data_IF_098580941798
#
_entry.id   IF_098580941798
#
_cell.length_a   1.000
_cell.length_b   1.000
_cell.length_c   1.000
_cell.angle_alpha   90.00
_cell.angle_beta   90.00
_cell.angle_gamma   90.00
#
_symmetry.space_group_name_H-M   'P 1'
#
loop_
_entity.id
_entity.type
_entity.pdbx_description
1 polymer ?
#
# COMPACT_ATOMS: atom_id res chain seq x y z
N UNK A 1 -4.46 -69.44 -56.58
CA UNK A 1 -3.82 -69.60 -57.45
C UNK A 1 -2.43 -68.12 -57.36
N UNK A 2 -1.25 -69.20 -56.99
CA UNK A 2 -0.65 -69.43 -57.91
C UNK A 2 0.30 -68.53 -58.35
N UNK A 3 1.24 -67.91 -58.02
CA UNK A 3 2.85 -67.85 -58.77
C UNK A 3 3.16 -66.66 -59.83
N UNK A 4 4.87 -66.32 -59.22
CA UNK A 4 5.61 -65.98 -60.87
C UNK A 4 5.69 -64.33 -60.52
N UNK A 5 6.80 -63.58 -59.96
CA UNK A 5 7.76 -63.97 -60.18
C UNK A 5 8.90 -62.62 -61.25
N UNK A 6 9.88 -61.97 -61.07
CA UNK A 6 10.59 -61.25 -61.62
C UNK A 6 10.82 -59.84 -61.82
N UNK A 7 11.40 -58.82 -61.71
CA UNK A 7 12.40 -59.02 -61.83
C UNK A 7 13.56 -57.60 -61.63
N UNK A 8 14.24 -57.69 -59.86
CA UNK A 8 15.30 -56.57 -60.19
C UNK A 8 15.72 -55.07 -60.70
N UNK A 9 15.53 -53.73 -60.08
CA UNK A 9 16.90 -53.22 -60.19
C UNK A 9 17.48 -52.45 -58.92
N UNK A 10 18.85 -52.47 -58.39
CA UNK A 10 19.56 -51.77 -57.76
C UNK A 10 19.28 -50.19 -58.14
N UNK A 11 19.08 -49.24 -57.19
CA UNK A 11 20.09 -47.98 -56.77
C UNK A 11 19.93 -47.80 -55.15
N UNK A 12 21.92 -48.02 -55.08
CA UNK A 12 22.04 -47.73 -54.11
C UNK A 12 21.88 -46.33 -53.51
N UNK A 13 21.79 -45.58 -52.61
CA UNK A 13 21.67 -44.28 -51.91
C UNK A 13 22.21 -44.01 -50.49
N UNK A 14 23.36 -43.89 -50.81
CA UNK A 14 24.35 -43.85 -49.61
C UNK A 14 23.52 -42.23 -49.15
N UNK A 15 23.00 -42.16 -47.71
CA UNK A 15 22.33 -40.55 -46.79
C UNK A 15 23.18 -40.76 -45.14
N UNK A 16 24.17 -39.95 -45.07
CA UNK A 16 24.62 -39.95 -43.77
C UNK A 16 24.28 -40.14 -42.61
N UNK A 17 24.56 -40.92 -41.82
CA UNK A 17 24.05 -40.87 -40.49
C UNK A 17 24.44 -39.31 -39.69
N UNK A 18 23.75 -38.23 -39.43
CA UNK A 18 23.77 -37.16 -38.50
C UNK A 18 23.91 -38.04 -37.16
N UNK A 19 24.09 -38.00 -36.31
CA UNK A 19 24.35 -38.53 -34.74
C UNK A 19 24.10 -37.21 -34.65
N UNK A 20 22.83 -36.88 -33.78
CA UNK A 20 22.83 -35.24 -33.24
C UNK A 20 22.80 -35.89 -31.81
N UNK A 21 24.01 -35.08 -31.31
CA UNK A 21 24.63 -35.20 -29.61
C UNK A 21 23.77 -34.49 -29.11
N UNK A 22 22.87 -34.64 -28.23
CA UNK A 22 21.89 -33.61 -27.37
C UNK A 22 23.08 -32.74 -26.37
N UNK A 23 23.44 -31.85 -26.67
CA UNK A 23 24.36 -30.82 -25.39
C UNK A 23 23.31 -30.64 -24.52
N UNK A 24 23.56 -30.54 -23.21
CA UNK A 24 23.37 -29.96 -22.14
C UNK A 24 22.79 -28.90 -22.14
N UNK A 25 21.42 -28.57 -22.05
CA UNK A 25 20.87 -26.80 -22.24
C UNK A 25 21.35 -26.44 -20.78
N UNK A 26 22.24 -25.61 -20.99
CA UNK A 26 22.87 -25.13 -20.02
C UNK A 26 21.55 -24.04 -19.00
N UNK A 27 21.06 -23.94 -18.15
CA UNK A 27 20.28 -23.19 -17.67
C UNK A 27 20.55 -21.93 -17.36
N UNK A 28 19.66 -20.86 -17.66
CA UNK A 28 20.45 -19.44 -17.24
C UNK A 28 19.90 -19.68 -15.39
N UNK A 29 21.51 -19.32 -15.13
CA UNK A 29 20.93 -19.16 -13.41
C UNK A 29 20.14 -17.96 -13.39
N UNK A 30 19.13 -17.70 -12.25
CA UNK A 30 18.64 -16.67 -11.45
C UNK A 30 19.13 -15.70 -11.36
N UNK A 31 19.21 -14.33 -11.65
CA UNK A 31 19.58 -13.27 -11.52
C UNK A 31 18.13 -12.75 -10.80
N UNK A 32 18.45 -11.42 -9.95
CA UNK A 32 17.62 -11.57 -8.90
C UNK A 32 16.42 -10.12 -9.17
N UNK A 33 14.97 -11.00 -8.80
CA UNK A 33 13.61 -10.01 -9.54
C UNK A 33 14.02 -8.72 -10.06
N UNK A 34 13.62 -8.73 -11.34
CA UNK A 34 13.31 -7.08 -11.33
C UNK A 34 11.85 -7.06 -11.45
N UNK A 35 11.56 -6.56 -10.38
CA UNK A 35 10.14 -5.54 -10.54
C UNK A 35 10.02 -4.46 -11.72
N UNK A 36 9.16 -5.20 -12.41
CA UNK A 36 9.15 -4.34 -13.54
C UNK A 36 8.32 -2.46 -13.24
N UNK A 37 9.10 -1.95 -13.30
CA UNK A 37 8.12 -0.53 -13.15
C UNK A 37 7.23 -0.04 -14.30
N UNK A 38 5.84 -0.30 -14.15
CA UNK A 38 4.83 -0.23 -15.19
C UNK A 38 4.70 0.93 -15.60
N UNK A 39 5.29 2.50 -15.43
CA UNK A 39 4.74 3.45 -15.65
C UNK A 39 5.67 4.71 -15.94
N UNK A 40 5.16 5.32 -17.08
CA UNK A 40 6.32 6.19 -17.30
C UNK A 40 5.04 7.20 -17.87
N UNK A 41 5.05 8.60 -17.04
CA UNK A 41 3.89 9.42 -16.66
C UNK A 41 3.72 9.94 -18.09
N UNK A 42 2.16 10.76 -18.59
CA UNK A 42 2.02 11.07 -19.96
C UNK A 42 2.55 11.71 -20.53
N UNK A 43 2.68 12.98 -19.51
CA UNK A 43 4.25 13.78 -20.25
C UNK A 43 5.49 13.69 -19.02
N UNK A 44 6.46 13.68 -19.38
CA UNK A 44 7.72 13.11 -19.08
C UNK A 44 8.10 14.67 -18.75
N UNK A 45 8.51 14.30 -17.43
CA UNK A 45 9.25 15.49 -16.25
C UNK A 45 10.80 15.76 -17.56
N UNK A 46 10.59 17.60 -17.61
CA UNK A 46 12.09 17.71 -18.73
C UNK A 46 13.09 17.21 -17.24
N UNK A 47 14.04 17.16 -18.09
CA UNK A 47 15.63 16.88 -17.83
C UNK A 47 16.08 17.87 -16.68
N UNK A 48 16.02 19.65 -17.17
CA UNK A 48 16.06 20.56 -16.47
C UNK A 48 15.07 20.32 -15.68
N UNK A 49 13.92 20.41 -15.01
CA UNK A 49 13.59 20.49 -13.73
C UNK A 49 14.15 19.21 -13.03
N UNK A 50 13.72 17.94 -13.17
CA UNK A 50 14.19 16.87 -12.43
C UNK A 50 15.60 17.39 -11.86
N UNK A 51 16.96 18.03 -13.29
CA UNK A 51 18.16 18.06 -12.02
C UNK A 51 18.24 19.33 -11.16
N UNK A 52 17.16 20.45 -11.35
CA UNK A 52 17.40 21.61 -10.92
C UNK A 52 16.36 21.49 -9.46
N UNK A 53 15.39 20.36 -9.31
CA UNK A 53 14.85 20.07 -8.14
C UNK A 53 16.11 18.74 -6.99
N UNK A 54 16.52 18.01 -7.62
CA UNK A 54 17.69 17.31 -7.36
C UNK A 54 18.83 17.98 -6.63
N UNK A 55 19.07 19.45 -7.23
CA UNK A 55 20.35 19.95 -6.75
C UNK A 55 19.49 20.82 -5.91
N UNK A 56 18.58 21.23 -5.74
CA UNK A 56 17.77 22.44 -4.60
C UNK A 56 17.77 21.16 -3.25
N UNK A 57 17.19 19.92 -3.26
CA UNK A 57 17.26 19.09 -2.41
C UNK A 57 18.36 18.72 -1.63
N UNK A 58 19.73 18.74 -2.77
CA UNK A 58 21.03 18.60 -2.39
C UNK A 58 21.72 19.41 -1.31
N UNK A 59 21.32 20.42 -1.79
CA UNK A 59 21.85 21.94 -1.31
C UNK A 59 21.49 21.91 0.01
N UNK A 60 20.08 21.40 0.55
CA UNK A 60 19.23 22.06 1.51
C UNK A 60 19.72 20.45 2.17
N UNK A 61 19.69 19.46 2.06
CA UNK A 61 20.26 18.03 2.79
C UNK A 61 21.95 17.77 2.84
N UNK A 62 22.60 18.98 2.32
CA UNK A 62 24.09 18.61 1.97
C UNK A 62 23.97 17.26 2.21
N UNK A 63 23.99 16.68 1.11
CA UNK A 63 24.05 15.33 0.09
C UNK A 63 24.28 15.45 -1.03
N UNK A 64 24.63 14.32 -2.11
CA UNK A 64 25.06 14.55 -3.10
C UNK A 64 24.26 14.16 -3.94
N UNK A 65 23.91 15.13 -5.61
CA UNK A 65 22.78 15.05 -6.33
C UNK A 65 22.99 13.13 -6.76
N UNK A 66 23.77 12.29 -6.74
CA UNK A 66 23.69 10.89 -6.70
C UNK A 66 22.76 10.18 -5.92
N UNK A 67 22.83 10.62 -4.43
CA UNK A 67 21.86 9.88 -3.42
C UNK A 67 20.36 10.11 -3.95
N UNK A 68 20.21 11.17 -4.66
CA UNK A 68 18.99 11.28 -5.11
C UNK A 68 18.05 11.27 -6.06
N UNK A 69 17.22 10.11 -6.42
CA UNK A 69 16.06 9.73 -7.22
C UNK A 69 14.90 10.78 -7.03
N UNK A 70 14.28 11.05 -8.86
CA UNK A 70 13.36 10.89 -8.85
C UNK A 70 12.21 9.98 -8.75
N UNK A 71 11.14 10.36 -7.96
CA UNK A 71 9.81 9.63 -7.76
C UNK A 71 8.58 9.83 -8.53
N UNK A 72 7.28 9.95 -8.14
CA UNK A 72 6.15 10.64 -9.01
C UNK A 72 6.54 11.89 -9.23
N UNK A 73 6.04 11.99 -10.56
CA UNK A 73 5.30 13.14 -10.96
C UNK A 73 4.54 13.70 -11.57
N UNK A 74 3.95 14.74 -11.84
CA UNK A 74 2.83 15.72 -12.70
C UNK A 74 2.99 16.92 -12.94
N UNK A 75 2.06 17.18 -14.19
CA UNK A 75 1.99 18.19 -14.33
C UNK A 75 0.77 18.94 -14.37
N UNK A 76 1.05 19.64 -13.65
CA UNK A 76 -0.43 20.83 -12.37
C UNK A 76 -0.57 22.06 -12.92
N UNK A 77 -1.73 22.17 -12.82
CA UNK A 77 -2.43 23.79 -12.34
C UNK A 77 -2.34 24.42 -11.02
N UNK A 78 -1.41 25.28 -10.55
CA UNK A 78 -1.50 25.67 -8.78
C UNK A 78 -2.50 27.04 -8.54
N UNK A 79 -3.10 27.39 -7.79
CA UNK A 79 -4.23 28.15 -7.82
C UNK A 79 -3.48 29.55 -8.05
N UNK A 80 -2.45 30.13 -7.97
CA UNK A 80 -1.54 31.01 -7.45
C UNK A 80 -0.12 30.78 -8.14
N UNK A 81 0.68 32.38 -8.58
CA UNK A 81 2.23 32.58 -8.60
C UNK A 81 2.84 32.09 -7.37
N UNK A 82 2.36 31.65 -6.34
CA UNK A 82 3.28 30.92 -5.12
C UNK A 82 3.36 29.13 -5.26
N UNK A 83 2.78 28.54 -6.36
CA UNK A 83 2.48 27.07 -6.28
C UNK A 83 1.49 26.97 -5.40
N UNK A 84 0.22 27.45 -5.10
CA UNK A 84 -0.65 26.89 -4.02
C UNK A 84 -0.07 26.54 -2.64
N UNK A 85 1.39 27.25 -2.46
CA UNK A 85 2.19 27.08 -0.87
C UNK A 85 2.51 28.20 -0.45
N UNK A 86 1.94 29.50 -0.95
CA UNK A 86 1.83 30.87 -0.10
C UNK A 86 1.48 30.76 1.06
N UNK A 87 2.42 31.04 2.13
CA UNK A 87 2.06 31.48 3.63
C UNK A 87 1.22 32.73 3.73
N UNK A 88 0.29 32.55 5.06
CA UNK A 88 -0.61 33.78 5.60
C UNK A 88 -0.09 35.09 5.00
N UNK A 89 1.53 35.42 5.12
CA UNK A 89 2.23 36.47 5.40
C UNK A 89 2.77 36.63 3.88
N UNK A 90 2.76 36.23 2.56
CA UNK A 90 3.11 36.26 1.70
C UNK A 90 1.97 36.68 0.28
N UNK A 91 2.05 37.79 -0.66
CA UNK A 91 1.72 38.24 -1.00
C UNK A 91 2.00 37.30 -2.42
N UNK A 92 1.03 36.42 -3.16
CA UNK A 92 0.91 35.82 -3.98
C UNK A 92 0.13 36.18 -5.06
N UNK A 93 0.80 36.28 -6.72
CA UNK A 93 -0.40 36.99 -7.64
C UNK A 93 -1.42 35.79 -7.62
N UNK A 94 -2.22 36.35 -7.41
CA UNK A 94 -3.70 36.30 -7.79
C UNK A 94 -4.08 35.23 -9.29
N UNK A 95 -3.19 34.52 -10.08
CA UNK A 95 -3.23 34.02 -11.08
C UNK A 95 -3.00 32.49 -11.25
N UNK A 96 -3.27 31.48 -12.15
CA UNK A 96 -3.21 30.48 -11.99
C UNK A 96 -1.84 29.67 -12.85
N UNK A 97 -1.19 29.46 -11.98
CA UNK A 97 0.17 28.64 -12.72
C UNK A 97 0.41 27.74 -13.41
N UNK A 98 0.72 27.21 -14.15
CA UNK A 98 1.21 25.81 -14.89
C UNK A 98 2.57 25.11 -14.17
N UNK A 99 2.55 24.38 -13.89
CA UNK A 99 3.94 23.82 -13.59
C UNK A 99 4.17 21.97 -13.58
N UNK A 100 5.08 21.70 -12.11
CA UNK A 100 5.12 20.21 -11.83
C UNK A 100 5.30 20.09 -10.34
N UNK A 101 4.28 19.14 -10.34
CA UNK A 101 4.63 18.15 -8.56
C UNK A 101 5.84 16.94 -8.81
N UNK A 102 6.91 17.45 -8.58
CA UNK A 102 7.99 16.19 -8.21
C UNK A 102 8.42 15.71 -6.82
N UNK A 103 8.17 14.51 -6.68
CA UNK A 103 8.50 13.79 -5.96
C UNK A 103 10.42 13.64 -5.69
N UNK A 104 10.75 13.42 -5.17
CA UNK A 104 11.84 13.27 -4.71
C UNK A 104 12.70 12.47 -3.56
N UNK A 105 13.35 11.21 -4.05
CA UNK A 105 13.79 10.23 -2.84
C UNK A 105 15.07 10.82 -2.59
N UNK A 106 15.38 10.54 -1.26
CA UNK A 106 16.74 9.91 -0.93
C UNK A 106 17.10 8.64 -0.93
N UNK A 107 17.27 7.86 -1.52
CA UNK A 107 17.77 6.60 -1.56
C UNK A 107 18.79 6.12 -0.46
N UNK A 108 19.39 6.81 0.54
CA UNK A 108 19.76 6.26 1.72
C UNK A 108 18.98 6.19 2.99
N UNK A 109 17.86 7.06 3.11
CA UNK A 109 17.40 6.79 3.74
C UNK A 109 15.49 6.97 3.78
N UNK A 110 15.49 6.62 2.78
CA UNK A 110 13.89 6.40 1.96
C UNK A 110 13.01 7.33 1.87
N UNK A 111 13.52 8.89 2.65
CA UNK A 111 13.08 10.02 2.75
C UNK A 111 12.41 10.47 1.60
N UNK A 112 11.09 10.60 1.52
CA UNK A 112 10.28 11.52 -0.04
C UNK A 112 10.00 12.82 0.08
N UNK A 113 9.93 13.91 -0.72
CA UNK A 113 9.94 15.10 -0.53
C UNK A 113 9.57 15.61 -1.68
N UNK A 114 8.47 16.35 -1.69
CA UNK A 114 7.44 16.85 -2.78
C UNK A 114 7.74 18.49 -3.19
N UNK A 115 8.12 18.44 -4.67
CA UNK A 115 8.48 20.11 -4.48
C UNK A 115 7.21 20.25 -5.92
N UNK A 116 6.81 21.45 -5.42
CA UNK A 116 6.18 22.16 -6.86
C UNK A 116 6.97 23.26 -7.49
N UNK A 117 7.23 23.32 -8.57
CA UNK A 117 7.41 23.63 -9.39
C UNK A 117 6.57 24.84 -11.12
N UNK A 118 7.13 25.98 -11.36
CA UNK A 118 6.72 26.48 -12.70
C UNK A 118 7.33 25.35 -13.38
N UNK A 119 6.45 25.93 -15.07
CA UNK A 119 7.07 25.37 -16.30
C UNK A 119 8.07 25.36 -16.68
N UNK A 120 8.98 26.32 -16.25
CA UNK A 120 10.39 26.68 -16.68
C UNK A 120 11.54 26.19 -15.33
N UNK A 121 11.10 26.04 -13.74
CA UNK A 121 11.85 25.61 -12.96
C UNK A 121 12.71 26.82 -12.17
N UNK A 122 11.93 28.33 -12.68
CA UNK A 122 12.26 29.47 -12.19
C UNK A 122 11.62 29.29 -11.15
N UNK A 123 10.81 28.64 -10.66
CA UNK A 123 10.59 28.63 -9.24
C UNK A 123 10.40 26.93 -8.64
N UNK A 124 11.22 26.95 -7.55
CA UNK A 124 11.15 25.66 -7.15
C UNK A 124 10.77 25.68 -5.61
N UNK A 125 9.66 24.87 -5.23
CA UNK A 125 9.19 25.06 -3.81
C UNK A 125 8.91 23.54 -3.41
N UNK A 126 9.70 23.52 -1.67
CA UNK A 126 8.78 22.27 -1.16
C UNK A 126 7.84 22.31 -0.26
N UNK A 127 6.84 21.24 -0.82
CA UNK A 127 6.14 21.21 -0.42
C UNK A 127 6.26 21.16 1.23
N UNK A 128 4.92 21.72 2.01
CA UNK A 128 4.82 21.62 3.35
C UNK A 128 3.88 20.78 3.59
N UNK A 129 2.74 20.40 2.53
CA UNK A 129 1.28 20.44 2.70
C UNK A 129 1.58 18.83 3.25
N UNK A 130 0.35 18.22 4.52
CA UNK A 130 0.25 16.89 4.74
C UNK A 130 0.45 16.28 3.96
N UNK A 131 -1.03 16.59 3.22
CA UNK A 131 -1.34 15.83 2.33
C UNK A 131 -0.27 16.03 0.71
N UNK A 132 0.11 15.01 0.01
CA UNK A 132 0.85 15.97 -1.21
C UNK A 132 -0.27 15.28 -2.44
N UNK A 133 -1.03 15.36 -2.47
CA UNK A 133 -2.31 14.74 -3.35
C UNK A 133 -1.77 15.74 -4.68
N UNK A 134 -1.69 15.27 -5.74
CA UNK A 134 -1.70 16.37 -6.75
C UNK A 134 -3.15 16.87 -7.20
N UNK A 135 -3.05 18.32 -7.47
CA UNK A 135 -4.50 18.94 -7.56
C UNK A 135 -5.45 17.89 -8.74
N UNK A 136 -4.43 17.88 -9.72
CA UNK A 136 -5.37 16.94 -10.88
C UNK A 136 -5.65 15.78 -10.47
N UNK A 137 -5.05 14.85 -9.51
CA UNK A 137 -5.35 13.27 -9.29
C UNK A 137 -6.97 13.66 -8.47
N UNK A 138 -6.61 14.75 -6.96
CA UNK A 138 -7.90 14.95 -6.44
C UNK A 138 -9.36 15.30 -7.20
N UNK A 139 -8.99 16.29 -8.27
CA UNK A 139 -10.07 16.30 -9.46
C UNK A 139 -10.72 15.23 -10.05
N UNK A 140 -10.06 14.27 -10.49
CA UNK A 140 -9.90 13.13 -11.23
C UNK A 140 -11.11 11.97 -10.13
N UNK A 141 -10.03 11.89 -8.49
CA UNK A 141 -11.34 11.15 -7.87
C UNK A 141 -12.37 11.82 -7.63
N UNK A 142 -12.11 12.89 -7.28
CA UNK A 142 -13.88 13.40 -6.89
C UNK A 142 -15.07 13.04 -8.05
N UNK A 143 -14.61 13.45 -9.69
CA UNK A 143 -15.23 13.14 -10.75
C UNK A 143 -15.51 11.54 -10.92
N UNK A 144 -14.60 10.53 -10.48
CA UNK A 144 -15.10 9.51 -10.43
C UNK A 144 -16.34 8.99 -9.20
N UNK A 145 -15.87 9.02 -8.33
CA UNK A 145 -16.85 9.37 -7.09
C UNK A 145 -18.23 9.62 -7.45
N UNK A 146 -18.43 10.88 -8.13
CA UNK A 146 -19.59 11.62 -9.20
C UNK A 146 -19.99 10.41 -9.85
N UNK A 147 -19.57 9.79 -10.75
CA UNK A 147 -19.74 9.36 -11.98
C UNK A 147 -20.29 7.74 -11.46
N UNK A 148 -19.84 7.36 -10.34
CA UNK A 148 -20.25 6.18 -9.31
C UNK A 148 -21.52 6.18 -8.47
N UNK A 149 -22.33 7.28 -9.11
CA UNK A 149 -22.92 7.72 -8.34
C UNK A 149 -23.39 8.32 -6.64
N UNK A 150 -22.25 8.71 -6.06
CA UNK A 150 -21.70 9.71 -5.09
C UNK A 150 -22.49 10.42 -5.58
N UNK A 151 -23.09 11.47 -4.40
CA UNK A 151 -23.96 12.48 -4.51
C UNK A 151 -23.41 13.04 -3.28
N UNK A 152 -22.37 13.44 -3.36
CA UNK A 152 -21.46 14.26 -1.94
C UNK A 152 -22.35 15.75 -1.77
N UNK A 153 -21.99 15.88 -0.57
CA UNK A 153 -22.43 17.11 -0.36
C UNK A 153 -21.09 18.38 -0.60
N UNK A 154 -21.52 19.45 0.05
CA UNK A 154 -20.24 20.57 -0.39
C UNK A 154 -19.51 20.54 0.34
N UNK A 155 -19.36 19.54 1.29
CA UNK A 155 -18.03 19.55 2.20
C UNK A 155 -17.27 18.36 1.83
N UNK A 156 -17.23 17.55 0.10
CA UNK A 156 -16.30 17.07 -0.51
C UNK A 156 -15.18 17.62 0.12
N UNK A 157 -14.67 16.70 0.45
CA UNK A 157 -12.81 17.45 0.72
C UNK A 157 -12.02 15.71 0.82
N UNK A 158 -10.45 16.18 -0.06
CA UNK A 158 -9.60 14.74 0.81
C UNK A 158 -9.35 15.25 2.19
N UNK A 159 -9.34 13.93 3.02
CA UNK A 159 -8.77 14.01 4.32
C UNK A 159 -7.76 13.73 4.73
N UNK A 160 -7.01 12.48 3.86
CA UNK A 160 -5.65 12.27 3.87
C UNK A 160 -5.26 11.67 2.44
N UNK A 161 -4.04 11.51 2.13
CA UNK A 161 -3.37 10.73 1.02
C UNK A 161 -1.66 10.43 0.93
N UNK A 162 -1.74 8.84 0.81
CA UNK A 162 -0.45 8.81 0.72
C UNK A 162 0.03 8.19 -0.82
N UNK A 163 1.57 8.63 -1.12
CA UNK A 163 2.26 7.69 -2.00
C UNK A 163 2.28 6.10 -1.97
N UNK A 164 1.68 5.61 -3.07
CA UNK A 164 1.90 4.13 -2.48
C UNK A 164 2.45 3.58 -3.99
N UNK A 165 3.26 2.39 -3.89
CA UNK A 165 3.33 1.45 -5.26
C UNK A 165 2.81 -0.05 -4.88
N UNK A 166 2.10 -0.22 -5.84
CA UNK A 166 0.98 -1.14 -6.41
C UNK A 166 1.63 -1.95 -6.98
N UNK A 167 0.89 -3.09 -6.66
CA UNK A 167 1.11 -4.42 -7.96
C UNK A 167 0.05 -4.45 -8.75
N UNK A 168 -0.10 -5.03 -9.60
CA UNK A 168 -0.98 -5.23 -10.78
C UNK A 168 -2.70 -5.13 -10.38
N UNK A 169 -3.11 -5.69 -9.07
CA UNK A 169 -4.43 -5.71 -8.70
C UNK A 169 -4.27 -3.76 -7.46
N UNK A 170 -3.42 -3.24 -7.56
CA UNK A 170 -3.51 -1.87 -7.01
C UNK A 170 -3.90 -1.98 -5.30
N UNK A 171 -3.56 -3.01 -5.19
CA UNK A 171 -3.20 -3.36 -3.81
C UNK A 171 -4.64 -3.90 -3.06
N UNK A 172 -5.44 -4.39 -4.22
CA UNK A 172 -7.36 -4.98 -4.11
C UNK A 172 -7.03 -6.05 -4.32
N UNK A 173 -6.21 -7.35 -4.42
CA UNK A 173 -6.56 -8.70 -4.51
C UNK A 173 -7.59 -9.44 -3.91
N UNK A 174 -8.64 -9.99 -4.65
CA UNK A 174 -9.77 -10.62 -4.27
C UNK A 174 -8.84 -11.91 -3.21
N UNK A 175 -9.42 -12.52 -2.34
CA UNK A 175 -9.03 -13.97 -1.62
C UNK A 175 -8.87 -14.80 -2.96
N UNK A 176 -7.26 -15.45 -3.34
CA UNK A 176 -7.07 -16.43 -4.21
C UNK A 176 -6.68 -15.47 -5.72
N UNK A 177 -6.67 -14.41 -5.70
CA UNK A 177 -6.56 -13.51 -6.92
C UNK A 177 -4.88 -13.52 -7.23
N UNK A 178 -4.39 -13.87 -8.19
CA UNK A 178 -3.16 -13.38 -8.42
C UNK A 178 -3.21 -12.19 -9.43
N UNK A 179 -2.51 -11.40 -8.50
CA UNK A 179 -1.77 -10.16 -9.13
C UNK A 179 -0.06 -9.93 -9.50
N UNK A 180 -0.18 -9.47 -10.95
CA UNK A 180 1.38 -9.35 -11.41
C UNK A 180 1.87 -8.89 -10.15
N UNK A 181 3.22 -9.00 -10.43
CA UNK A 181 4.50 -8.56 -9.78
C UNK A 181 5.05 -7.17 -10.70
N UNK A 182 4.10 -6.20 -10.68
CA UNK A 182 5.09 -4.83 -11.07
C UNK A 182 4.99 -3.85 -10.38
N UNK A 183 5.60 -2.48 -10.19
CA UNK A 183 5.41 -1.74 -9.77
C UNK A 183 4.79 -0.52 -10.44
N UNK A 184 3.50 -0.39 -9.59
CA UNK A 184 2.78 0.49 -10.41
C UNK A 184 2.91 2.15 -9.09
N UNK A 185 3.35 3.24 -9.47
CA UNK A 185 3.75 4.09 -8.86
C UNK A 185 2.30 4.51 -8.73
N UNK A 186 1.41 5.06 -7.26
CA UNK A 186 0.08 6.36 -7.61
C UNK A 186 0.14 6.12 -5.89
N UNK A 187 -0.73 6.53 -5.63
CA UNK A 187 -1.90 7.27 -4.54
C UNK A 187 -2.56 6.07 -4.15
N UNK A 188 -2.72 6.42 -2.82
CA UNK A 188 -4.22 6.00 -1.80
C UNK A 188 -4.42 7.70 -1.35
N UNK A 189 -6.40 7.68 -1.01
CA UNK A 189 -6.59 9.11 -0.70
C UNK A 189 -8.03 8.72 0.11
N UNK A 190 -8.39 9.23 0.92
CA UNK A 190 -9.31 8.90 1.51
C UNK A 190 -10.05 10.52 1.46
N UNK A 191 -11.02 10.48 0.81
CA UNK A 191 -12.08 11.59 0.51
C UNK A 191 -13.28 11.24 1.76
N UNK A 192 -13.66 12.54 1.85
CA UNK A 192 -15.12 12.16 3.03
C UNK A 192 -16.09 14.08 2.49
N UNK A 193 -17.29 13.08 2.91
CA UNK A 193 -18.30 14.59 2.72
C UNK A 193 -18.79 15.07 4.35
N UNK A 194 -18.17 14.14 4.98
CA UNK A 194 -18.05 14.46 6.52
C UNK A 194 -19.51 14.05 7.67
N UNK A 195 -19.69 12.71 6.35
CA UNK A 195 -20.46 11.85 7.27
C UNK A 195 -20.00 10.12 6.38
N UNK A 196 -19.28 10.02 5.37
CA UNK A 196 -18.33 9.22 5.29
C UNK A 196 -17.39 9.18 4.48
N UNK A 197 -16.47 7.84 4.25
CA UNK A 197 -14.91 8.27 4.20
C UNK A 197 -14.94 7.22 3.42
N UNK A 198 -14.72 7.39 2.08
CA UNK A 198 -14.27 6.68 0.77
C UNK A 198 -12.76 6.66 0.70
N UNK A 199 -11.82 5.33 0.44
CA UNK A 199 -10.63 4.82 -0.04
C UNK A 199 -10.62 4.89 -1.11
N UNK A 200 -9.71 5.61 -1.71
CA UNK A 200 -9.70 5.24 -3.53
C UNK A 200 -7.89 4.98 -3.75
N UNK A 201 -7.74 3.97 -3.94
CA UNK A 201 -6.39 3.69 -5.02
C UNK A 201 -6.32 4.30 -6.46
N UNK A 202 -5.29 4.71 -6.67
CA UNK A 202 -4.68 5.37 -8.04
C UNK A 202 -3.71 5.10 -8.73
N UNK A 203 -3.44 5.17 -9.96
CA UNK A 203 -2.05 5.04 -10.19
C UNK A 203 -1.82 6.52 -10.37
N UNK A 204 -0.25 6.93 -10.76
CA UNK A 204 0.43 8.31 -10.83
C UNK A 204 -0.65 9.65 -11.22
N UNK A 205 -0.55 9.14 -12.70
CA UNK A 205 -1.99 9.89 -13.49
C UNK A 205 -3.31 9.88 -12.86
N UNK A 206 -3.85 9.33 -12.33
CA UNK A 206 -5.12 8.81 -11.97
C UNK A 206 -6.21 8.48 -13.47
N UNK A 207 -5.68 8.03 -14.12
CA UNK A 207 -5.88 6.85 -15.49
C UNK A 207 -6.75 5.62 -15.15
N UNK A 208 -6.37 5.42 -14.02
CA UNK A 208 -6.98 3.96 -13.19
C UNK A 208 -6.96 4.60 -12.00
N UNK A 209 -8.63 4.56 -11.60
CA UNK A 209 -9.00 5.05 -9.61
C UNK A 209 -10.33 3.70 -9.25
N UNK A 210 -9.34 3.10 -8.44
CA UNK A 210 -9.85 2.07 -7.69
C UNK A 210 -10.52 2.19 -6.41
N UNK A 211 -11.96 2.35 -5.85
CA UNK A 211 -11.84 2.24 -4.50
C UNK A 211 -12.08 1.24 -3.92
N UNK A 212 -11.08 0.88 -2.76
CA UNK A 212 -11.30 0.22 -1.65
C UNK A 212 -12.52 -0.05 -1.11
N UNK A 213 -13.28 -0.51 -1.20
CA UNK A 213 -14.94 -0.58 -0.22
C UNK A 213 -14.56 -1.10 0.94
N UNK A 214 -13.98 -2.48 1.12
CA UNK A 214 -13.68 -2.77 2.27
C UNK A 214 -12.95 -2.06 2.99
N UNK A 215 -12.47 -1.52 2.96
CA UNK A 215 -11.80 0.09 3.76
C UNK A 215 -12.09 1.01 3.75
N UNK A 216 -13.60 1.46 2.99
CA UNK A 216 -14.42 2.32 3.42
C UNK A 216 -14.98 2.54 4.32
N UNK A 217 -15.35 3.44 5.15
CA UNK A 217 -15.78 3.83 6.79
C UNK A 217 -17.38 4.94 6.57
N UNK A 218 -18.04 4.40 7.27
CA UNK A 218 -19.31 5.43 7.67
C UNK A 218 -19.25 6.44 8.82
N UNK A 219 -18.29 5.67 9.70
CA UNK A 219 -18.29 6.85 10.78
C UNK A 219 -16.59 6.87 11.47
N UNK A 220 -16.40 5.54 11.41
CA UNK A 220 -14.21 5.71 11.72
C UNK A 220 -14.01 6.40 10.32
N UNK A 221 -13.20 7.32 10.97
CA UNK A 221 -11.76 8.04 10.47
C UNK A 221 -10.80 7.14 10.30
N UNK A 222 -10.95 7.08 8.44
CA UNK A 222 -9.33 6.71 7.99
C UNK A 222 -8.13 7.62 8.05
N UNK A 223 -7.23 6.94 8.55
CA UNK A 223 -6.06 7.69 8.14
C UNK A 223 -4.86 7.09 7.87
N UNK A 224 -3.65 7.12 7.32
CA UNK A 224 -2.33 6.68 7.36
C UNK A 224 -1.60 6.29 7.43
N UNK A 225 -1.45 5.42 8.06
CA UNK A 225 0.11 4.99 8.99
C UNK A 225 1.23 4.76 8.29
N UNK A 226 2.52 4.84 8.49
CA UNK A 226 3.67 4.44 7.97
C UNK A 226 3.15 2.89 7.53
N UNK A 227 3.98 2.40 6.80
CA UNK A 227 4.25 1.58 6.50
C UNK A 227 4.32 0.56 7.70
N UNK A 228 4.39 0.02 8.44
CA UNK A 228 5.10 -1.12 9.01
C UNK A 228 4.90 -2.57 8.20
N UNK A 229 6.56 -2.69 8.54
CA UNK A 229 6.67 -3.92 7.57
C UNK A 229 6.03 -5.26 8.70
N UNK A 230 5.07 -5.66 7.71
CA UNK A 230 4.54 -7.08 8.17
C UNK A 230 5.55 -8.31 8.13
N UNK A 231 6.63 -8.36 7.37
CA UNK A 231 7.45 -9.35 7.75
C UNK A 231 8.13 -9.19 9.61
N UNK A 232 8.14 -8.24 10.37
CA UNK A 232 8.57 -8.36 11.63
C UNK A 232 7.79 -9.35 12.42
N UNK A 233 6.65 -10.10 11.85
CA UNK A 233 6.02 -11.38 13.00
C UNK A 233 6.86 -12.69 12.51
N UNK A 234 7.58 -12.73 11.78
CA UNK A 234 8.58 -13.87 11.63
C UNK A 234 7.84 -14.90 10.82
N UNK A 235 8.76 -16.23 10.89
CA UNK A 235 7.77 -17.10 9.97
C UNK A 235 6.59 -17.71 10.29
N UNK A 236 6.83 -17.41 11.91
CA UNK A 236 5.75 -18.40 12.74
C UNK A 236 4.78 -17.83 13.05
N UNK A 237 4.73 -16.86 13.41
CA UNK A 237 2.99 -15.64 14.09
C UNK A 237 2.26 -15.41 12.33
N UNK A 238 0.98 -16.42 13.08
CA UNK A 238 -0.14 -15.71 11.77
C UNK A 238 -0.75 -14.63 12.04
N UNK A 239 -1.45 -14.60 13.20
CA UNK A 239 -2.04 -13.02 13.50
C UNK A 239 -1.31 -12.85 14.91
N UNK A 240 -0.79 -10.64 14.74
CA UNK A 240 -0.91 -10.34 15.94
C UNK A 240 -1.74 -9.64 16.56
N UNK A 241 -2.50 -9.25 17.57
CA UNK A 241 -2.95 -8.41 18.30
C UNK A 241 -2.25 -7.63 19.80
N UNK A 242 -2.13 -6.33 19.09
CA UNK A 242 -1.31 -5.46 20.03
C UNK A 242 -2.31 -4.44 20.59
N UNK A 243 -2.30 -4.48 21.72
CA UNK A 243 -3.24 -3.66 22.77
C UNK A 243 -2.40 -2.16 23.32
N UNK A 244 -2.01 -1.17 23.30
CA UNK A 244 -1.45 -0.20 23.41
C UNK A 244 -2.41 1.37 24.33
N UNK A 245 -2.11 0.76 25.53
CA UNK A 245 -3.20 2.06 26.55
C UNK A 245 -1.90 3.31 26.62
N UNK A 246 -2.55 4.69 26.80
CA UNK A 246 -1.83 5.61 27.15
C UNK A 246 -0.94 5.52 28.50
N UNK A 247 -1.10 5.20 29.55
CA UNK A 247 -0.29 4.11 30.70
C UNK A 247 1.20 3.73 30.23
N UNK A 248 1.66 4.05 28.72
CA UNK A 248 2.86 3.46 28.75
C UNK A 248 2.59 1.53 28.51
N UNK A 249 1.19 1.08 29.05
CA UNK A 249 0.96 -0.31 28.86
C UNK A 249 0.77 -0.76 27.64
N UNK A 250 1.19 -1.90 27.42
CA UNK A 250 1.11 -2.59 26.30
C UNK A 250 0.50 -4.50 26.31
N UNK A 251 -0.10 -5.20 25.88
CA UNK A 251 -0.34 -6.33 25.97
C UNK A 251 -0.42 -6.49 24.22
N UNK A 252 0.05 -7.76 24.25
CA UNK A 252 0.48 -8.30 22.92
C UNK A 252 0.01 -10.12 23.27
N UNK A 253 -0.77 -10.43 22.07
CA UNK A 253 -0.77 -11.22 22.03
C UNK A 253 -0.67 -12.03 20.56
N UNK A 254 -0.18 -13.18 20.31
CA UNK A 254 0.20 -13.77 19.37
C UNK A 254 0.29 -14.90 19.00
N UNK A 255 -0.83 -15.34 17.64
CA UNK A 255 -0.81 -16.57 17.79
C UNK A 255 -0.01 -17.10 16.46
N UNK A 256 0.24 -18.46 16.93
CA UNK A 256 1.52 -19.09 16.20
C UNK A 256 0.72 -20.23 15.10
N UNK A 257 1.94 -20.68 14.17
CA UNK A 257 1.22 -21.81 13.32
C UNK A 257 1.28 -23.03 13.89
N UNK A 258 1.70 -23.41 15.34
CA UNK A 258 1.63 -24.44 15.92
C UNK A 258 0.86 -25.01 16.95
N UNK A 259 -0.12 -23.77 17.01
CA UNK A 259 -1.28 -23.90 18.18
C UNK A 259 -1.03 -23.45 19.17
N UNK A 260 -0.21 -22.23 19.41
CA UNK A 260 0.58 -21.56 20.70
C UNK A 260 -0.07 -20.00 20.45
N UNK A 261 -0.74 -19.54 21.45
CA UNK A 261 -1.19 -18.27 21.60
C UNK A 261 -0.63 -17.95 22.53
N UNK A 262 0.65 -16.82 22.75
CA UNK A 262 1.12 -16.38 23.69
C UNK A 262 1.05 -14.99 23.76
N UNK A 263 0.76 -14.22 24.82
CA UNK A 263 0.61 -13.26 25.68
C UNK A 263 1.62 -12.57 26.64
N UNK A 264 1.80 -11.56 26.30
CA UNK A 264 3.15 -10.18 26.61
C UNK A 264 1.90 -9.52 27.13
N UNK A 265 2.74 -9.03 28.56
CA UNK A 265 2.53 -7.82 28.86
C UNK A 265 4.03 -7.09 29.55
N UNK A 266 3.64 -5.84 28.72
CA UNK A 266 5.34 -4.90 28.79
C UNK A 266 4.73 -3.79 29.54
N UNK A 267 5.33 -3.35 30.26
CA UNK A 267 5.36 -1.58 30.44
C UNK A 267 6.28 -0.91 30.71
N UNK A 268 6.49 0.14 29.83
CA UNK A 268 7.52 1.08 29.31
C UNK A 268 9.16 0.01 29.08
N UNK A 269 8.91 -0.82 27.96
CA UNK A 269 9.61 -1.52 27.43
C UNK A 269 10.04 -3.01 28.47
N UNK A 270 9.66 -3.24 29.35
CA UNK A 270 9.83 -4.16 30.21
C UNK A 270 8.69 -5.61 30.54
N UNK A 271 9.10 -6.51 30.27
CA UNK A 271 8.42 -7.66 29.96
C UNK A 271 7.41 -7.69 31.48
N UNK A 272 6.61 -7.87 32.05
CA UNK A 272 5.57 -7.55 33.15
C UNK A 272 4.95 -9.27 33.50
N UNK A 273 4.53 -9.63 32.33
CA UNK A 273 3.81 -11.20 32.68
C UNK A 273 4.48 -11.81 31.21
N UNK A 274 4.39 -12.83 30.71
CA UNK A 274 4.23 -13.22 29.87
C UNK A 274 3.86 -15.26 30.29
N UNK A 275 2.78 -15.50 29.37
CA UNK A 275 2.15 -16.78 29.51
C UNK A 275 2.02 -17.54 27.95
N UNK A 276 1.76 -18.77 27.75
CA UNK A 276 1.24 -19.38 26.62
C UNK A 276 0.19 -20.45 26.64
N UNK A 277 -0.55 -20.27 26.19
CA UNK A 277 -1.42 -21.27 26.05
C UNK A 277 -1.65 -22.09 24.57
N UNK A 278 -2.37 -23.28 25.01
CA UNK A 278 -2.71 -23.89 23.64
C UNK A 278 -4.18 -23.68 23.23
N UNK A 279 -4.16 -23.69 21.51
CA UNK A 279 -5.41 -23.05 20.69
C UNK A 279 -5.87 -24.47 20.00
N UNK A 280 -6.57 -24.80 19.88
CA UNK A 280 -7.42 -25.65 19.06
C UNK A 280 -7.14 -25.22 17.78
N UNK A 281 -6.38 -26.04 16.85
CA UNK A 281 -6.46 -25.89 15.34
C UNK A 281 -7.41 -25.33 14.47
N UNK A 282 -8.85 -25.83 14.73
CA UNK A 282 -10.36 -25.45 13.90
C UNK A 282 -10.46 -24.07 14.67
N UNK A 283 -9.70 -23.67 15.49
CA UNK A 283 -9.78 -22.25 16.02
C UNK A 283 -9.29 -21.57 15.19
N UNK A 284 -8.00 -21.59 14.76
CA UNK A 284 -6.46 -20.86 14.01
C UNK A 284 -7.29 -20.76 12.93
N UNK A 285 -7.99 -22.06 12.04
CA UNK A 285 -8.46 -22.09 10.62
C UNK A 285 -9.70 -21.35 10.60
N UNK A 286 -10.37 -20.86 11.79
CA UNK A 286 -12.04 -20.24 11.58
C UNK A 286 -11.27 -18.65 11.17
N UNK A 287 -10.02 -17.91 12.04
CA UNK A 287 -9.58 -17.05 12.30
C UNK A 287 -8.83 -16.71 10.58
N UNK A 288 -8.10 -17.67 10.27
CA UNK A 288 -7.42 -17.74 8.91
C UNK A 288 -8.74 -17.33 7.69
N UNK A 289 -9.99 -18.00 7.90
CA UNK A 289 -10.84 -18.28 7.07
C UNK A 289 -11.65 -16.75 6.78
N UNK A 290 -11.45 -16.20 8.46
CA UNK A 290 -12.65 -14.67 8.75
C UNK A 290 -11.39 -14.08 7.64
N UNK A 291 -10.36 -13.75 8.21
CA UNK A 291 -9.26 -13.08 7.31
C UNK A 291 -8.74 -13.28 5.93
N UNK A 292 -9.21 -14.07 5.36
CA UNK A 292 -9.24 -14.44 3.61
C UNK A 292 -10.86 -13.70 3.60
N UNK A 293 -12.12 -14.40 4.30
CA UNK A 293 -12.98 -13.65 3.53
C UNK A 293 -13.42 -12.28 3.75
N UNK A 294 -12.84 -11.70 4.69
CA UNK A 294 -12.54 -10.22 5.08
C UNK A 294 -11.95 -9.20 3.85
N UNK A 295 -11.02 -9.98 2.96
CA UNK A 295 -9.93 -9.19 2.53
C UNK A 295 -9.10 -8.42 3.37
N UNK A 296 -8.50 -8.71 4.42
CA UNK A 296 -7.94 -8.06 5.69
C UNK A 296 -7.02 -7.75 5.06
N UNK A 297 -6.31 -7.99 4.15
CA UNK A 297 -5.18 -7.08 3.11
C UNK A 297 -5.18 -5.58 2.47
N UNK A 298 -6.70 -5.76 2.32
CA UNK A 298 -7.56 -4.37 1.88
C UNK A 298 -7.37 -3.16 3.53
N UNK A 299 -7.14 -3.33 4.22
CA UNK A 299 -6.87 -2.54 5.38
C UNK A 299 -5.50 -2.58 5.31
N UNK A 300 -4.49 -2.62 5.05
CA UNK A 300 -3.19 -2.03 5.16
C UNK A 300 -2.82 -1.28 5.38
N UNK A 301 -1.96 -0.81 6.18
CA UNK A 301 -1.33 0.58 6.47
C UNK A 301 -2.70 1.97 6.97
N UNK A 302 -3.60 1.54 7.77
CA UNK A 302 -5.15 2.30 7.91
C UNK A 302 -5.07 1.65 9.31
N UNK A 303 -5.35 3.11 10.19
CA UNK A 303 -5.68 3.53 11.30
C UNK A 303 -7.27 4.07 11.59
N UNK A 304 -8.23 3.42 11.86
CA UNK A 304 -9.38 3.92 11.98
C UNK A 304 -9.71 4.87 13.99
N UNK A 305 -9.96 6.22 13.31
CA UNK A 305 -9.96 7.10 14.43
C UNK A 305 -11.43 7.68 15.14
N UNK A 306 -12.28 7.76 15.85
CA UNK A 306 -13.41 8.49 16.20
C UNK A 306 -13.42 9.80 15.06
N UNK A 307 -14.53 10.03 15.13
CA UNK A 307 -14.93 11.45 14.31
C UNK A 307 -14.55 12.60 15.28
N UNK A 308 -14.88 12.24 16.80
CA UNK A 308 -14.77 13.03 17.81
C UNK A 308 -13.47 12.58 18.80
N UNK A 309 -13.09 13.13 18.87
CA UNK A 309 -11.75 13.37 19.57
C UNK A 309 -12.14 13.10 21.31
N UNK A 310 -12.97 13.12 21.82
CA UNK A 310 -13.87 13.13 22.76
C UNK A 310 -13.34 11.90 23.64
N UNK A 311 -12.49 10.88 23.41
CA UNK A 311 -12.36 9.78 23.91
C UNK A 311 -10.71 9.27 24.28
N UNK A 312 -10.06 10.42 24.46
CA UNK A 312 -8.28 10.36 24.25
C UNK A 312 -7.55 9.30 25.02
N UNK A 313 -8.29 8.90 26.25
CA UNK A 313 -8.15 7.50 26.78
C UNK A 313 -8.66 6.05 26.10
N UNK A 314 -8.70 5.86 25.15
CA UNK A 314 -9.15 4.51 24.70
C UNK A 314 -8.32 4.15 24.09
N UNK A 315 -8.01 2.89 24.50
CA UNK A 315 -6.86 2.09 23.74
C UNK A 315 -6.69 1.76 22.73
N UNK A 316 -5.50 1.76 21.49
CA UNK A 316 -5.38 1.82 20.42
C UNK A 316 -4.98 0.28 20.52
N UNK A 317 -5.43 -0.54 19.01
CA UNK A 317 -5.54 -2.08 19.01
C UNK A 317 -5.01 -1.88 17.85
N UNK A 318 -3.44 -3.18 17.76
CA UNK A 318 -3.21 -3.10 16.49
C UNK A 318 -2.95 -4.56 15.54
N UNK A 319 -3.96 -4.79 14.99
CA UNK A 319 -4.01 -6.01 14.29
C UNK A 319 -3.16 -6.60 13.21
N UNK A 320 -2.50 -7.18 13.30
CA UNK A 320 -1.24 -7.65 11.99
C UNK A 320 -1.15 -9.00 12.03
N UNK A 321 -1.21 -9.53 10.42
CA UNK A 321 -1.39 -10.76 9.83
C UNK A 321 -0.47 -10.80 8.66
N UNK A 322 0.02 -11.47 8.05
CA UNK A 322 1.13 -11.28 6.97
C UNK A 322 0.83 -10.72 6.20
N UNK A 323 -0.40 -10.42 5.66
CA UNK A 323 -0.41 -9.25 4.05
C UNK A 323 -1.29 -7.67 5.01
N UNK A 324 -0.89 -7.52 5.86
CA UNK A 324 -1.17 -6.32 6.31
C UNK A 324 -1.37 -6.23 8.05
N UNK A 325 -1.38 -4.65 7.98
CA UNK A 325 -1.74 -4.04 9.41
C UNK A 325 -2.55 -2.84 9.53
N UNK A 326 -3.87 -3.40 10.55
CA UNK A 326 -4.38 -2.71 10.46
C UNK A 326 -4.38 -1.82 12.05
N UNK A 327 -5.13 -0.73 12.53
CA UNK A 327 -5.35 0.44 13.93
C UNK A 327 -6.56 0.46 13.75
N UNK A 328 -6.99 1.02 15.21
CA UNK A 328 -8.56 1.04 15.39
C UNK A 328 -8.06 1.66 16.97
N UNK A 329 -8.97 2.55 17.18
CA UNK A 329 -9.47 2.59 18.32
C UNK A 329 -10.52 1.95 18.89
N UNK A 330 -10.15 1.61 19.92
CA UNK A 330 -11.56 0.86 21.37
C UNK A 330 -12.88 1.41 20.71
N UNK A 331 -12.89 2.86 20.96
CA UNK A 331 -14.00 3.18 21.29
C UNK A 331 -14.58 3.52 19.55
N UNK A 332 -13.99 3.33 18.95
CA UNK A 332 -14.68 3.40 17.45
C UNK A 332 -15.22 1.87 16.80
N UNK A 333 -15.12 1.22 17.72
CA UNK A 333 -15.34 -0.57 16.95
C UNK A 333 -16.90 -0.79 16.33
N UNK A 334 -17.95 -0.29 16.83
CA UNK A 334 -19.23 -0.09 16.12
C UNK A 334 -19.27 0.66 14.66
N UNK A 335 -18.01 1.44 14.43
CA UNK A 335 -17.95 2.64 13.26
C UNK A 335 -16.92 1.64 12.81
N UNK A 336 -16.30 1.08 13.01
CA UNK A 336 -15.26 0.37 11.90
C UNK A 336 -15.84 -0.54 10.77
N UNK A 337 -15.48 -0.89 9.59
CA UNK A 337 -16.30 -1.72 8.10
C UNK A 337 -16.63 -2.81 8.94
N UNK A 338 -17.39 -3.35 8.02
CA UNK A 338 -17.97 -4.02 8.51
C UNK A 338 -17.18 -5.52 8.96
N UNK A 339 -16.74 -5.63 7.69
CA UNK A 339 -15.74 -6.84 7.18
C UNK A 339 -14.60 -7.06 8.80
N UNK A 340 -13.54 -5.72 8.66
CA UNK A 340 -12.92 -5.63 9.98
C UNK A 340 -13.73 -6.31 11.44
N UNK A 341 -15.05 -5.12 11.64
CA UNK A 341 -15.85 -6.10 12.69
C UNK A 341 -15.82 -7.61 13.09
N UNK A 342 -15.55 -8.31 11.81
CA UNK A 342 -15.98 -9.69 11.99
C UNK A 342 -15.14 -10.36 12.41
N UNK A 343 -13.55 -9.92 11.53
CA UNK A 343 -12.62 -9.93 12.18
C UNK A 343 -12.16 -9.68 13.60
N UNK A 344 -12.64 -8.97 14.01
CA UNK A 344 -12.14 -8.59 15.77
C UNK A 344 -13.36 -9.75 15.95
N UNK A 345 -14.40 -9.81 15.76
CA UNK A 345 -15.46 -10.81 16.58
C UNK A 345 -15.01 -12.09 16.41
N UNK A 346 -14.33 -12.82 15.80
CA UNK A 346 -13.59 -14.11 15.34
C UNK A 346 -12.14 -13.76 16.47
N UNK A 347 -11.56 -12.84 16.40
CA UNK A 347 -10.54 -13.06 16.81
C UNK A 347 -10.90 -13.13 18.44
N UNK A 348 -11.99 -11.98 18.98
CA UNK A 348 -12.68 -12.68 20.44
C UNK A 348 -13.37 -13.75 21.15
N UNK A 349 -13.34 -14.83 19.79
CA UNK A 349 -13.64 -15.97 19.97
C UNK A 349 -12.46 -16.64 20.22
N UNK A 350 -11.38 -16.53 19.63
CA UNK A 350 -10.43 -17.07 20.00
C UNK A 350 -9.77 -16.95 21.14
N UNK A 351 -9.68 -15.74 21.64
CA UNK A 351 -9.09 -15.71 23.20
C UNK A 351 -10.28 -15.95 24.21
N UNK A 352 -11.54 -16.04 24.06
CA UNK A 352 -12.79 -16.18 24.94
C UNK A 352 -12.78 -17.41 25.28
N UNK A 353 -12.55 -18.18 24.56
CA UNK A 353 -12.66 -19.73 24.72
C UNK A 353 -11.50 -20.99 25.53
N UNK A 354 -10.73 -19.65 25.93
CA UNK A 354 -9.34 -20.16 26.71
C UNK A 354 -9.44 -20.18 27.89
N UNK A 355 -9.96 -19.16 28.46
CA UNK A 355 -10.49 -18.82 29.67
C UNK A 355 -11.56 -20.09 30.08
N UNK A 356 -12.03 -20.71 29.42
CA UNK A 356 -13.21 -21.50 29.58
C UNK A 356 -12.45 -23.26 29.67
N UNK A 357 -10.85 -23.18 29.39
CA UNK A 357 -10.82 -24.88 29.43
C UNK A 357 -9.67 -24.97 30.56
N UNK A 358 -9.52 -24.52 31.76
CA UNK A 358 -9.08 -24.53 32.85
C UNK A 358 -10.37 -25.22 33.84
#
# INVERSE_FOLDING_TARGET
MIHRITFSLLSTVLLLSCSTNPQPVSTPANSPDTTTVAETPDQPLPDTISNQVKVTLADRLNVTVDQLAIGRHSRETWSDGCLGLGGPAESCLAALTEGWQVEVIDTQSDKRYFYRTDLSGDQIRLSTLENNLPPSIRDRIFETARSSGLKPSESLGIIDADPQTWNGCYGLADPNQLCTEIAILGWRAVISDGVQYWIYHTDNSGDTIRLNETASSRGAVPRFIPMVNPRMLGDETVFQNTISHESGEQETLMLENDERLIYIQERDGEVMNQETKTVRQSQIQALLRQLEASNFSHFDGIRYQPPVSDDDEAPTVTFTARYGTVEYSKSSVEALPTELQAVIEEWGNVVEQMDQAE
#
